data_IF_276537298455
#
_entry.id   IF_276537298455
#
_cell.length_a   1.000
_cell.length_b   1.000
_cell.length_c   1.000
_cell.angle_alpha   90.00
_cell.angle_beta   90.00
_cell.angle_gamma   90.00
#
_symmetry.space_group_name_H-M   'P 1'
#
loop_
_entity.id
_entity.type
_entity.pdbx_description
1 polymer ?
#
# COMPACT_ATOMS: atom_id res chain seq x y z
N UNK A 1 -13.90 -28.51 27.75
CA UNK A 1 -13.08 -27.92 27.21
C UNK A 1 -12.47 -27.37 28.18
N UNK A 2 -11.24 -27.25 28.18
CA UNK A 2 -9.89 -27.56 28.98
C UNK A 2 -9.84 -25.94 29.48
N UNK A 3 -9.93 -25.57 30.68
CA UNK A 3 -9.53 -24.50 31.44
C UNK A 3 -8.46 -24.04 30.95
N UNK A 4 -8.65 -22.26 31.06
CA UNK A 4 -6.89 -21.75 30.48
C UNK A 4 -6.16 -21.67 31.58
N UNK A 5 -5.29 -21.37 31.56
CA UNK A 5 -4.27 -21.75 32.08
C UNK A 5 -4.39 -19.75 32.72
N UNK A 6 -3.54 -19.90 34.51
CA UNK A 6 -3.95 -18.62 34.95
C UNK A 6 -2.82 -17.59 33.81
N UNK A 7 -1.69 -18.27 33.96
CA UNK A 7 -0.75 -16.95 32.66
C UNK A 7 -1.48 -16.75 31.68
N UNK A 8 -2.43 -17.72 31.08
CA UNK A 8 -3.00 -17.29 29.79
C UNK A 8 -4.13 -16.36 30.17
N UNK A 9 -5.08 -16.63 30.99
CA UNK A 9 -6.27 -15.30 31.16
C UNK A 9 -5.28 -14.32 31.81
N UNK A 10 -4.18 -14.10 32.78
CA UNK A 10 -3.52 -12.82 32.57
C UNK A 10 -3.03 -11.78 31.37
N UNK A 11 -2.59 -13.09 30.32
CA UNK A 11 -2.04 -12.12 29.32
C UNK A 11 -2.97 -11.94 28.44
N UNK A 12 -4.61 -12.65 28.44
CA UNK A 12 -5.93 -12.31 27.27
C UNK A 12 -5.91 -11.08 28.51
N UNK A 13 -6.59 -10.32 29.65
CA UNK A 13 -6.58 -9.56 30.60
C UNK A 13 -6.08 -8.69 29.93
N UNK A 14 -4.63 -8.29 30.10
CA UNK A 14 -3.31 -7.40 29.68
C UNK A 14 -4.11 -6.92 28.21
N UNK A 15 -3.75 -7.82 27.24
CA UNK A 15 -4.24 -7.60 26.44
C UNK A 15 -5.20 -7.02 25.51
N UNK A 16 -6.65 -7.09 26.68
CA UNK A 16 -7.94 -6.01 25.71
C UNK A 16 -7.38 -5.04 26.85
N UNK A 17 -7.42 -4.75 27.92
CA UNK A 17 -6.76 -3.51 28.26
C UNK A 17 -5.79 -2.59 27.77
N UNK A 18 -4.60 -2.80 26.83
CA UNK A 18 -3.79 -2.53 26.06
C UNK A 18 -4.94 -2.23 24.54
N UNK A 19 -5.57 -3.04 24.62
CA UNK A 19 -6.84 -2.58 23.60
C UNK A 19 -7.57 -1.61 23.83
N UNK A 20 -8.15 -1.34 24.75
CA UNK A 20 -9.29 -0.31 25.35
C UNK A 20 -8.30 0.67 25.49
N UNK A 21 -7.39 1.17 26.15
CA UNK A 21 -6.81 2.18 26.15
C UNK A 21 -6.11 2.85 24.84
N UNK A 22 -6.16 1.99 23.77
CA UNK A 22 -5.15 2.40 22.30
C UNK A 22 -6.51 2.09 21.84
N UNK A 23 -7.62 2.12 21.99
CA UNK A 23 -8.66 1.97 20.75
C UNK A 23 -8.70 2.45 19.58
N UNK A 24 -8.46 4.01 19.65
CA UNK A 24 -8.68 4.47 18.46
C UNK A 24 -7.19 4.12 17.04
N UNK A 25 -5.68 3.80 17.99
CA UNK A 25 -4.47 3.49 16.93
C UNK A 25 -5.04 1.77 16.66
N UNK A 26 -6.48 1.38 16.76
CA UNK A 26 -6.23 0.11 15.82
C UNK A 26 -7.59 0.13 14.69
N UNK A 27 -8.57 1.53 15.25
CA UNK A 27 -9.55 1.77 14.28
C UNK A 27 -9.38 2.52 13.49
N UNK A 28 -8.45 3.43 13.78
CA UNK A 28 -8.26 4.92 12.71
C UNK A 28 -8.01 4.64 11.29
N UNK A 29 -8.31 5.31 10.62
CA UNK A 29 -7.79 4.90 9.05
C UNK A 29 -6.81 6.26 8.61
N UNK A 30 -6.73 7.31 9.61
CA UNK A 30 -5.45 8.35 9.29
C UNK A 30 -4.50 7.14 9.48
N UNK A 31 -3.49 8.14 8.39
CA UNK A 31 -1.79 7.63 8.39
C UNK A 31 -1.38 7.92 9.59
N UNK A 32 -0.40 7.64 10.33
CA UNK A 32 0.56 7.38 12.11
C UNK A 32 0.92 9.13 12.04
N UNK A 33 1.07 9.49 11.24
CA UNK A 33 1.38 11.08 11.08
C UNK A 33 0.59 12.23 10.72
N UNK A 34 -0.62 12.02 10.91
CA UNK A 34 -1.96 13.17 10.47
C UNK A 34 -1.92 13.32 8.99
N UNK A 35 -1.30 12.97 8.49
CA UNK A 35 -1.12 13.56 6.90
C UNK A 35 -1.12 12.48 5.77
N UNK A 36 -0.25 12.72 4.84
CA UNK A 36 0.09 11.49 3.80
C UNK A 36 0.33 9.98 3.98
N UNK A 37 -0.28 8.95 3.47
CA UNK A 37 0.63 8.01 3.68
C UNK A 37 1.94 7.80 3.14
N UNK A 38 3.01 7.32 3.83
CA UNK A 38 4.22 8.01 4.04
C UNK A 38 4.80 6.20 3.42
N UNK A 39 4.05 5.45 3.63
CA UNK A 39 4.35 4.42 2.80
C UNK A 39 3.41 3.90 2.03
N UNK A 40 3.52 2.82 1.16
CA UNK A 40 2.42 2.09 0.87
C UNK A 40 1.96 0.70 1.66
N UNK A 41 2.97 0.79 2.57
CA UNK A 41 2.47 -0.35 3.31
C UNK A 41 1.04 0.45 4.43
N UNK A 42 0.92 1.72 4.98
CA UNK A 42 0.32 1.90 5.48
C UNK A 42 -0.89 2.30 4.91
N UNK A 43 -1.09 2.63 3.58
CA UNK A 43 -2.21 2.54 2.41
C UNK A 43 -2.74 0.77 2.71
N UNK A 44 -1.71 0.00 2.52
CA UNK A 44 -2.39 -1.59 3.17
C UNK A 44 -2.56 -2.10 3.88
N UNK A 45 -2.72 -1.59 5.17
CA UNK A 45 -3.23 -1.75 6.40
C UNK A 45 -4.02 -0.50 6.37
N UNK A 46 -4.87 -0.32 5.36
CA UNK A 46 -5.89 0.39 5.44
C UNK A 46 -6.13 1.97 5.70
N UNK A 47 -4.99 2.45 5.69
CA UNK A 47 -5.11 4.09 6.08
C UNK A 47 -5.81 4.72 4.78
N UNK A 48 -6.04 5.74 4.66
CA UNK A 48 -7.38 6.52 3.70
C UNK A 48 -6.32 7.10 3.06
N UNK A 49 -6.60 7.09 1.02
CA UNK A 49 -6.29 7.69 0.05
C UNK A 49 -6.05 9.35 0.62
N UNK A 50 -4.86 10.36 0.09
CA UNK A 50 -4.90 11.65 0.33
C UNK A 50 -6.02 12.44 -0.22
N UNK A 51 -6.75 12.90 1.07
CA UNK A 51 -7.92 13.71 -0.03
C UNK A 51 -9.16 12.27 0.05
N UNK A 52 -9.08 11.81 0.30
CA UNK A 52 -9.81 10.15 0.54
C UNK A 52 -10.17 9.68 -1.41
N UNK A 53 -9.39 10.10 -2.28
CA UNK A 53 -9.18 9.80 -3.39
C UNK A 53 -7.97 9.15 -4.10
N UNK A 54 -8.25 8.54 -5.11
CA UNK A 54 -6.77 7.64 -5.81
C UNK A 54 -6.20 8.85 -6.60
N UNK A 55 -6.90 9.65 -7.37
CA UNK A 55 -6.17 10.44 -8.14
C UNK A 55 -5.60 11.94 -7.27
N UNK A 56 -5.72 12.44 -6.27
CA UNK A 56 -4.82 13.42 -5.22
C UNK A 56 -3.92 12.54 -4.51
N UNK A 57 -4.10 10.74 -4.47
CA UNK A 57 -2.85 10.25 -3.59
C UNK A 57 -1.84 10.07 -4.80
N UNK A 58 -1.83 9.91 -5.82
CA UNK A 58 -1.08 9.61 -7.09
C UNK A 58 -0.25 10.38 -7.47
N UNK A 59 -1.43 11.71 -7.60
CA UNK A 59 -0.58 13.36 -7.72
C UNK A 59 0.10 13.79 -6.68
N UNK A 60 -0.28 13.16 -5.33
CA UNK A 60 0.74 13.61 -4.38
C UNK A 60 1.78 12.81 -4.47
N UNK A 61 1.94 11.58 -4.65
CA UNK A 61 2.97 10.63 -4.76
C UNK A 61 3.90 10.76 -6.02
N UNK A 62 3.66 11.30 -7.55
CA UNK A 62 4.44 11.02 -8.38
C UNK A 62 4.67 12.49 -8.52
N UNK A 63 4.38 13.59 -7.67
CA UNK A 63 4.81 14.95 -8.09
C UNK A 63 5.94 15.55 -7.43
N UNK A 64 6.68 14.58 -6.31
CA UNK A 64 8.44 14.99 -5.60
C UNK A 64 9.08 14.09 -6.53
N UNK A 65 8.57 12.97 -7.25
CA UNK A 65 9.56 12.20 -8.19
C UNK A 65 10.05 12.70 -9.76
N UNK A 66 8.50 13.66 -9.88
CA UNK A 66 8.87 14.25 -11.59
C UNK A 66 9.08 15.65 -11.57
N UNK A 67 8.99 15.99 -10.24
CA UNK A 67 9.37 17.40 -10.49
C UNK A 67 11.25 18.14 -11.03
N UNK A 68 11.31 18.70 -11.38
CA UNK A 68 12.59 19.45 -11.63
C UNK A 68 13.54 19.59 -10.77
N UNK A 69 14.51 19.24 -10.83
CA UNK A 69 15.26 19.10 -9.67
C UNK A 69 15.35 17.73 -8.57
N UNK A 70 14.61 16.55 -9.10
CA UNK A 70 14.24 15.32 -8.04
C UNK A 70 15.68 14.76 -7.81
N UNK A 71 15.93 14.76 -6.68
CA UNK A 71 17.44 13.47 -6.97
C UNK A 71 17.09 12.50 -7.58
N UNK A 72 16.08 11.69 -7.82
CA UNK A 72 15.88 10.73 -8.23
C UNK A 72 15.63 10.72 -10.36
N UNK A 73 17.21 10.11 -10.45
CA UNK A 73 17.54 10.40 -12.14
C UNK A 73 16.54 9.05 -12.63
N UNK A 74 15.22 9.15 -13.20
CA UNK A 74 14.76 8.38 -13.30
C UNK A 74 15.05 7.67 -14.91
N UNK A 75 14.88 6.68 -15.35
CA UNK A 75 15.04 6.44 -16.86
C UNK A 75 14.02 7.11 -17.78
N UNK A 76 14.26 7.57 -19.04
CA UNK A 76 13.16 8.13 -19.72
C UNK A 76 11.92 7.61 -19.66
N UNK A 77 12.42 6.56 -20.44
CA UNK A 77 11.06 5.31 -20.34
C UNK A 77 10.01 5.41 -19.30
N UNK A 78 10.67 5.11 -17.69
CA UNK A 78 10.40 5.37 -16.67
C UNK A 78 9.84 6.84 -16.19
N UNK A 79 10.27 7.52 -16.55
CA UNK A 79 9.58 9.04 -16.59
C UNK A 79 8.74 9.59 -17.09
N UNK A 80 8.08 9.02 -18.57
CA UNK A 80 7.31 9.42 -19.74
C UNK A 80 6.61 8.32 -19.32
N UNK A 81 6.15 7.10 -18.79
CA UNK A 81 5.33 6.27 -18.43
C UNK A 81 4.78 6.90 -17.31
N UNK A 82 5.47 7.73 -16.43
CA UNK A 82 5.00 8.09 -14.67
C UNK A 82 4.62 9.54 -14.97
N UNK A 83 5.08 10.13 -16.25
CA UNK A 83 4.54 11.21 -16.72
C UNK A 83 3.12 11.44 -17.24
N UNK A 84 2.58 10.18 -18.50
CA UNK A 84 1.50 9.90 -18.68
C UNK A 84 0.51 9.18 -17.25
N UNK A 85 0.83 8.65 -16.39
CA UNK A 85 0.30 7.91 -15.04
C UNK A 85 -0.39 9.69 -14.82
N UNK A 86 0.78 10.50 -14.44
CA UNK A 86 -0.14 11.82 -13.34
C UNK A 86 -0.63 12.64 -14.20
N UNK A 87 -0.77 12.62 -15.66
CA UNK A 87 -1.80 13.27 -17.09
C UNK A 87 -3.13 12.61 -16.91
N UNK A 88 -3.18 11.45 -16.71
CA UNK A 88 -4.42 10.62 -16.92
C UNK A 88 -4.28 9.35 -16.12
N UNK A 89 -5.10 9.57 -15.05
CA UNK A 89 -5.32 8.35 -13.89
C UNK A 89 -5.79 7.18 -13.99
N UNK A 90 -6.18 6.71 -15.29
CA UNK A 90 -6.46 5.43 -16.08
C UNK A 90 -6.16 3.99 -15.30
N UNK A 91 -7.04 3.15 -15.27
CA UNK A 91 -7.01 1.63 -14.73
C UNK A 91 -5.52 0.79 -15.80
N UNK A 92 -5.52 1.21 -16.92
CA UNK A 92 -4.48 1.08 -18.16
C UNK A 92 -2.94 1.87 -17.79
N UNK A 93 -3.37 3.21 -17.52
CA UNK A 93 -1.87 3.41 -17.31
C UNK A 93 -1.11 3.02 -16.13
N UNK A 94 -2.17 2.81 -14.90
CA UNK A 94 -1.95 2.16 -13.59
C UNK A 94 -0.99 1.55 -13.99
N UNK A 95 -1.96 0.25 -14.70
CA UNK A 95 -1.07 -0.91 -15.33
C UNK A 95 0.31 -1.07 -16.00
N UNK A 96 0.41 -0.33 -16.78
CA UNK A 96 1.29 -0.16 -17.40
C UNK A 96 2.74 0.51 -16.56
N UNK A 97 2.46 1.46 -15.63
CA UNK A 97 3.49 1.91 -14.91
C UNK A 97 3.63 0.62 -13.73
N UNK A 98 3.13 0.48 -13.36
CA UNK A 98 3.36 -0.98 -12.31
C UNK A 98 4.40 -1.67 -13.49
N UNK A 99 4.22 -2.49 -14.01
CA UNK A 99 5.08 -3.14 -15.30
C UNK A 99 6.08 -2.56 -15.77
N UNK A 100 6.43 -1.39 -15.92
CA UNK A 100 7.74 -0.56 -16.27
C UNK A 100 8.07 -0.69 -14.89
N UNK A 101 7.83 -0.36 -13.65
CA UNK A 101 8.38 -0.48 -12.71
C UNK A 101 8.73 -1.55 -12.15
N UNK A 102 8.13 -2.19 -11.82
CA UNK A 102 8.61 -3.97 -11.54
C UNK A 102 9.62 -4.57 -12.53
N UNK A 103 9.37 -4.11 -14.04
CA UNK A 103 10.88 -4.79 -14.46
C UNK A 103 12.01 -3.87 -14.45
N UNK A 104 12.21 -2.46 -13.74
CA UNK A 104 13.22 -1.60 -13.45
C UNK A 104 13.91 -2.27 -12.17
N UNK A 105 12.89 -2.68 -11.33
CA UNK A 105 13.20 -3.16 -10.65
C UNK A 105 14.13 -4.29 -9.82
N UNK A 106 13.63 -5.32 -10.96
CA UNK A 106 13.51 -6.46 -11.48
C UNK A 106 15.30 -6.70 -12.64
N UNK A 107 15.50 -6.08 -12.93
CA UNK A 107 16.56 -6.01 -13.75
C UNK A 107 17.80 -5.20 -13.39
N UNK A 108 18.18 -5.47 -12.34
CA UNK A 108 19.40 -5.30 -11.49
C UNK A 108 20.72 -4.77 -12.31
N UNK A 109 20.58 -4.78 -13.52
CA UNK A 109 21.58 -4.66 -14.39
C UNK A 109 21.46 -4.04 -15.48
N UNK A 110 20.31 -3.37 -15.35
CA UNK A 110 20.18 -2.21 -16.79
C UNK A 110 20.76 -0.85 -16.09
N UNK A 111 22.20 -0.45 -16.69
CA UNK A 111 23.11 0.35 -16.75
C UNK A 111 22.48 1.17 -17.32
N UNK A 112 21.95 2.66 -17.11
CA UNK A 112 20.66 3.48 -17.84
C UNK A 112 22.19 4.70 -18.34
N UNK A 113 22.56 4.97 -19.80
CA UNK A 113 23.32 5.66 -19.87
C UNK A 113 24.73 5.23 -18.91
N UNK A 114 24.57 3.75 -18.31
CA UNK A 114 26.55 3.72 -17.78
C UNK A 114 26.69 3.93 -16.31
N UNK A 115 25.50 4.50 -15.81
CA UNK A 115 25.06 4.30 -14.18
C UNK A 115 24.26 3.15 -13.80
N UNK A 116 24.23 2.94 -12.65
CA UNK A 116 23.28 2.00 -12.21
C UNK A 116 22.45 3.37 -11.41
N UNK A 117 20.91 2.34 -11.00
CA UNK A 117 19.89 3.24 -10.54
C UNK A 117 20.35 3.50 -9.20
N UNK A 118 20.40 4.62 -8.68
CA UNK A 118 20.60 4.72 -7.03
C UNK A 118 19.54 3.76 -6.27
N UNK A 119 19.98 3.04 -5.07
CA UNK A 119 19.58 2.10 -4.45
C UNK A 119 18.09 2.84 -3.79
N UNK A 120 18.01 4.57 -3.23
CA UNK A 120 16.72 4.86 -2.88
C UNK A 120 16.05 5.41 -3.85
N UNK A 121 16.35 5.20 -5.23
CA UNK A 121 15.10 5.17 -6.63
C UNK A 121 14.85 3.85 -6.63
N UNK A 122 15.48 3.16 -6.55
CA UNK A 122 14.81 1.41 -6.19
C UNK A 122 13.80 1.33 -5.40
N UNK A 123 14.01 1.69 -4.03
CA UNK A 123 13.24 1.51 -3.07
C UNK A 123 11.76 2.09 -3.87
N UNK A 124 12.11 3.78 -4.01
CA UNK A 124 10.92 4.21 -4.63
C UNK A 124 9.93 3.50 -5.99
N UNK A 125 10.37 3.24 -6.63
CA UNK A 125 10.20 2.35 -7.44
C UNK A 125 9.69 1.14 -7.32
N UNK A 126 9.70 0.10 -6.30
CA UNK A 126 9.31 -0.64 -5.48
C UNK A 126 8.28 -0.17 -4.96
N UNK A 127 8.05 0.83 -4.08
CA UNK A 127 7.35 1.11 -3.54
C UNK A 127 5.79 1.65 -3.88
N UNK A 128 6.25 2.24 -5.21
CA UNK A 128 5.19 2.37 -6.44
C UNK A 128 4.19 1.62 -6.99
N UNK A 129 5.13 0.05 -7.02
CA UNK A 129 4.28 -0.84 -7.32
C UNK A 129 3.50 -1.38 -6.86
N UNK A 130 3.73 -1.77 -5.45
CA UNK A 130 2.73 -1.85 -4.54
C UNK A 130 1.50 -0.65 -4.61
N UNK A 131 1.67 0.56 -4.72
CA UNK A 131 0.86 1.79 -4.58
C UNK A 131 0.20 1.54 -6.14
N UNK A 132 0.70 1.10 -6.66
CA UNK A 132 -0.26 1.03 -7.95
C UNK A 132 -1.13 -0.33 -7.88
N UNK A 133 -1.00 -1.59 -7.19
CA UNK A 133 -1.62 -2.21 -6.91
C UNK A 133 -3.03 -1.93 -5.83
N UNK A 134 -2.70 -0.94 -4.93
CA UNK A 134 -3.98 -0.25 -4.04
C UNK A 134 -4.47 1.03 -4.52
N UNK A 135 -3.82 1.71 -5.84
CA UNK A 135 -4.50 2.05 -6.64
C UNK A 135 -5.80 1.34 -7.63
N UNK A 136 -5.22 0.83 -8.33
CA UNK A 136 -5.77 -0.43 -9.04
C UNK A 136 -6.89 -0.90 -8.35
N UNK A 137 -6.96 -1.26 -6.63
CA UNK A 137 -7.68 -1.75 -6.47
C UNK A 137 -8.73 -0.63 -5.76
N UNK A 138 -8.40 0.47 -5.55
CA UNK A 138 -9.26 1.63 -4.94
C UNK A 138 -10.24 2.53 -6.19
N UNK A 139 -9.66 1.79 -7.33
CA UNK A 139 -10.52 1.83 -8.81
C UNK A 139 -11.59 1.04 -8.88
N UNK A 140 -11.32 0.37 -7.88
CA UNK A 140 -12.78 -1.14 -7.94
C UNK A 140 -12.03 -2.40 -9.12
N UNK A 141 -10.77 -2.64 -9.32
CA UNK A 141 -9.97 -3.31 -10.06
C UNK A 141 -10.18 -4.87 -9.11
N UNK A 142 -11.03 -6.08 -9.34
CA UNK A 142 -11.59 -6.91 -8.48
C UNK A 142 -10.39 -7.72 -8.19
N UNK A 143 -9.09 -8.39 -9.17
CA UNK A 143 -7.82 -9.13 -9.49
C UNK A 143 -6.83 -8.09 -8.69
N UNK A 144 -7.07 -6.89 -8.54
CA UNK A 144 -5.95 -5.88 -8.02
C UNK A 144 -6.43 -6.28 -6.44
N UNK A 145 -7.78 -5.94 -5.59
CA UNK A 145 -8.26 -6.28 -4.68
C UNK A 145 -8.11 -7.91 -3.97
N UNK A 146 -7.67 -8.93 -4.92
CA UNK A 146 -7.49 -9.97 -4.48
C UNK A 146 -5.65 -10.12 -4.32
N UNK A 147 -5.14 -9.26 -5.27
CA UNK A 147 -3.46 -9.15 -4.59
C UNK A 147 -3.30 -8.15 -3.39
N UNK A 148 -3.91 -7.34 -3.37
CA UNK A 148 -3.57 -6.58 -1.64
C UNK A 148 -4.40 -7.26 -0.63
N UNK A 149 -5.45 -8.12 -0.94
CA UNK A 149 -5.70 -9.15 -0.01
C UNK A 149 -4.44 -10.24 0.53
N UNK A 150 -4.15 -10.53 -0.63
CA UNK A 150 -2.82 -11.16 0.05
C UNK A 150 -1.52 -11.12 0.45
N UNK A 151 -1.40 -9.91 0.04
CA UNK A 151 0.07 -8.91 0.24
C UNK A 151 -0.29 -8.55 1.72
N UNK A 152 -1.37 -8.07 1.83
CA UNK A 152 -2.41 -7.87 4.05
C UNK A 152 -2.34 -9.11 4.56
N UNK A 153 -2.34 -10.36 4.31
CA UNK A 153 -2.33 -11.04 4.60
C UNK A 153 -0.76 -11.85 4.97
N UNK A 154 0.04 -11.79 4.02
CA UNK A 154 1.18 -12.21 4.50
C UNK A 154 1.88 -11.16 5.60
N UNK A 155 1.68 -10.01 5.16
CA UNK A 155 1.95 -8.60 5.95
C UNK A 155 1.96 -8.85 7.42
N UNK A 156 0.29 -9.56 7.90
CA UNK A 156 0.07 -9.97 9.12
C UNK A 156 0.81 -10.93 9.18
N UNK A 157 1.37 -11.87 8.87
CA UNK A 157 1.61 -12.79 9.16
C UNK A 157 3.23 -12.69 9.60
N UNK A 158 3.87 -11.91 9.31
CA UNK A 158 4.88 -11.25 9.33
C UNK A 158 5.25 -11.22 10.61
N UNK A 159 4.31 -9.74 10.81
CA UNK A 159 3.61 -9.57 12.24
C UNK A 159 3.77 -9.73 13.65
N UNK A 160 2.45 -10.74 12.93
CA UNK A 160 2.02 -11.68 13.96
C UNK A 160 2.91 -12.67 14.88
N UNK A 161 4.20 -12.95 14.26
CA UNK A 161 4.84 -13.81 14.91
C UNK A 161 5.27 -13.11 16.70
N UNK A 162 5.26 -11.63 16.83
CA UNK A 162 4.84 -11.43 18.52
C UNK A 162 3.83 -11.46 19.00
N UNK A 163 4.46 -11.87 20.20
CA UNK A 163 3.60 -11.87 21.12
C UNK A 163 2.76 -11.29 21.76
N UNK A 164 2.73 -9.62 21.59
CA UNK A 164 2.12 -8.54 21.72
C UNK A 164 1.03 -8.31 20.65
N UNK A 165 0.19 -7.73 21.18
CA UNK A 165 -1.20 -7.37 20.47
C UNK A 165 -0.83 -5.67 19.75
N UNK A 166 -0.60 -5.90 18.06
CA UNK A 166 -0.17 -4.81 17.95
C UNK A 166 -1.46 -3.77 17.23
N UNK A 167 -1.24 -2.92 16.53
CA UNK A 167 -2.63 -2.09 15.93
C UNK A 167 -2.34 -2.73 14.74
N UNK A 168 -1.00 -2.39 14.10
CA UNK A 168 -0.56 -2.57 12.64
C UNK A 168 -1.44 -4.24 12.21
N UNK A 169 -1.26 -5.23 13.07
CA UNK A 169 -1.33 -6.97 13.24
C UNK A 169 -2.96 -6.61 12.56
N UNK A 170 -3.33 -6.10 13.42
CA UNK A 170 -4.92 -5.67 13.49
C UNK A 170 -5.45 -5.24 12.18
N UNK A 171 -5.14 -4.19 12.02
CA UNK A 171 -5.27 -3.22 10.47
C UNK A 171 -4.77 -4.18 9.42
N UNK A 172 -3.67 -5.15 9.71
CA UNK A 172 -3.27 -5.43 8.02
C UNK A 172 -4.34 -6.96 8.09
N UNK A 173 -4.66 -7.16 9.05
CA UNK A 173 -5.85 -8.72 9.07
C UNK A 173 -6.92 -7.68 8.53
N UNK A 174 -7.27 -7.02 9.15
CA UNK A 174 -9.11 -6.32 8.94
C UNK A 174 -8.61 -5.94 7.36
N UNK A 175 -8.27 -5.00 6.98
CA UNK A 175 -7.51 -4.44 5.27
C UNK A 175 -7.41 -6.35 4.37
N UNK A 176 -6.76 -6.73 4.99
CA UNK A 176 -6.72 -8.30 4.06
C UNK A 176 -8.89 -8.72 3.89
N UNK A 177 -9.15 -8.81 4.91
CA UNK A 177 -10.53 -9.51 5.05
C UNK A 177 -11.58 -8.30 3.89
N UNK A 178 -11.38 -6.66 3.95
CA UNK A 178 -11.61 -5.87 3.63
C UNK A 178 -11.93 -6.12 1.68
N UNK A 179 -9.79 -6.39 1.11
CA UNK A 179 -9.98 -6.34 0.28
C UNK A 179 -10.55 -7.80 -0.56
N UNK A 180 -10.44 -8.71 0.23
CA UNK A 180 -11.01 -9.88 -0.08
C UNK A 180 -12.51 -9.87 -0.48
N UNK A 181 -13.55 -8.94 0.22
CA UNK A 181 -14.72 -8.73 -0.22
C UNK A 181 -14.97 -7.62 -1.22
N UNK A 182 -14.37 -7.47 -1.24
CA UNK A 182 -14.06 -5.62 -2.60
C UNK A 182 -13.65 -6.93 -3.95
N UNK A 183 -12.73 -7.71 -3.48
CA UNK A 183 -12.18 -8.87 -4.63
C UNK A 183 -13.13 -9.46 -5.12
N UNK A 184 -14.49 -9.86 -4.47
CA UNK A 184 -15.79 -10.37 -4.89
C UNK A 184 -16.92 -9.40 -5.41
N UNK A 185 -16.90 -8.42 -5.46
CA UNK A 185 -17.88 -7.19 -5.72
C UNK A 185 -17.78 -7.00 -7.08
N UNK A 186 -18.68 -7.22 -8.04
CA UNK A 186 -18.54 -6.25 -9.23
C UNK A 186 -18.32 -5.17 -9.64
N UNK A 187 -17.59 -5.25 -10.73
CA UNK A 187 -16.69 -4.13 -10.70
C UNK A 187 -17.66 -2.00 -10.93
N UNK A 188 -17.08 -1.62 -10.24
CA UNK A 188 -18.17 -0.18 -10.10
C UNK A 188 -17.93 0.37 -11.32
N UNK A 189 -19.33 0.35 -12.52
CA UNK A 189 -19.29 1.22 -13.49
C UNK A 189 -19.62 2.38 -13.08
N UNK A 190 -18.17 3.36 -12.56
CA UNK A 190 -18.95 4.91 -12.67
C UNK A 190 -19.81 5.23 -13.76
N UNK A 191 -21.13 5.60 -13.58
CA UNK A 191 -21.98 6.21 -14.63
C UNK A 191 -21.53 7.35 -14.62
N UNK A 192 -20.45 7.97 -15.82
CA UNK A 192 -20.09 9.12 -16.17
C UNK A 192 -21.60 10.20 -15.98
N UNK A 193 -21.97 11.20 -15.15
CA UNK A 193 -22.65 11.90 -15.40
C UNK A 193 -21.88 13.48 -15.36
#
# INVERSE_FOLDING_TARGET
>A
MPKMSDHQARARAQAVLSVRLARDSFISKTPANGGIPNTSRELLAGAEFVGEDVRIDLAAFLIPLLKAGSPHRLPPRIDATLRRLQADPTLANIRVARRSCALAVTRSDVHWEGEELLAETRMHLDDLVMRCWLWEAGLGCPGAAAHCAGLAFDAYRMTSATPAVSPLSFRLLRSAIEYLIASRMPPVVSVVR
#
